data_IF_807321780882
#
_entry.id   IF_807321780882
#
_cell.length_a   1.000
_cell.length_b   1.000
_cell.length_c   1.000
_cell.angle_alpha   90.00
_cell.angle_beta   90.00
_cell.angle_gamma   90.00
#
_symmetry.space_group_name_H-M   'P 1'
#
loop_
_entity.id
_entity.type
_entity.pdbx_description
1 polymer ?
#
# COMPACT_ATOMS: atom_id res chain seq x y z
N UNK A 1 -7.38 4.31 38.20
CA UNK A 1 -7.65 3.04 37.86
C UNK A 1 -5.84 2.73 37.71
N UNK A 2 -5.87 2.00 38.11
CA UNK A 2 -4.03 1.41 38.32
C UNK A 2 -3.86 0.89 37.04
N UNK A 3 -3.13 1.35 36.25
CA UNK A 3 -2.54 0.26 34.86
C UNK A 3 -2.26 -0.66 35.44
N UNK A 4 -2.96 -1.96 35.38
CA UNK A 4 -2.55 -3.39 35.54
C UNK A 4 -2.05 -3.27 34.15
N UNK A 5 -0.66 -3.81 33.91
CA UNK A 5 -0.02 -3.64 32.75
C UNK A 5 -0.72 -5.58 32.48
N UNK A 6 -1.64 -5.02 31.43
CA UNK A 6 -1.84 -6.45 30.41
C UNK A 6 -0.92 -7.56 30.31
N UNK A 7 -1.51 -8.18 30.85
CA UNK A 7 -0.32 -9.84 30.46
C UNK A 7 -0.64 -9.99 29.17
N UNK A 8 -0.29 -9.98 28.06
CA UNK A 8 0.21 -10.36 26.44
C UNK A 8 0.75 -11.70 26.50
N UNK A 9 0.22 -12.49 25.96
CA UNK A 9 1.16 -13.85 25.81
C UNK A 9 1.62 -13.83 24.00
N UNK A 10 2.72 -13.95 24.36
CA UNK A 10 2.86 -14.50 22.04
C UNK A 10 3.35 -16.00 22.32
N UNK A 11 2.19 -16.34 21.17
CA UNK A 11 2.19 -17.95 20.88
C UNK A 11 2.20 -17.78 19.11
N UNK A 12 2.88 -18.80 18.52
CA UNK A 12 3.49 -19.42 17.53
C UNK A 12 2.18 -20.75 17.38
N UNK A 13 1.46 -20.53 16.38
CA UNK A 13 0.50 -20.54 15.69
C UNK A 13 1.11 -22.66 14.88
N UNK A 14 0.78 -23.74 15.35
CA UNK A 14 1.52 -24.88 15.40
C UNK A 14 0.82 -25.54 13.80
N UNK A 15 -0.41 -25.18 13.25
CA UNK A 15 -0.80 -25.25 11.96
C UNK A 15 -0.25 -24.32 10.86
N UNK A 16 -0.12 -23.28 11.39
CA UNK A 16 0.52 -22.25 10.06
C UNK A 16 1.78 -21.47 10.08
N UNK A 17 2.53 -21.63 11.59
CA UNK A 17 3.71 -21.27 12.00
C UNK A 17 3.71 -19.87 12.13
N UNK A 18 2.26 -18.61 12.16
CA UNK A 18 2.14 -17.74 12.45
C UNK A 18 2.43 -17.48 13.85
N UNK A 19 3.48 -16.28 13.85
CA UNK A 19 3.17 -15.90 15.26
C UNK A 19 2.48 -14.31 16.27
N UNK A 20 1.17 -14.44 16.78
CA UNK A 20 0.48 -13.33 17.83
C UNK A 20 0.48 -13.16 18.82
N UNK A 21 0.82 -12.31 19.20
CA UNK A 21 0.80 -11.32 20.45
C UNK A 21 -0.88 -11.47 20.77
N UNK A 22 -1.61 -12.27 21.89
CA UNK A 22 -2.98 -11.98 22.31
C UNK A 22 -2.93 -11.79 23.94
N UNK A 23 -3.92 -10.11 23.73
CA UNK A 23 -4.25 -9.87 24.93
C UNK A 23 -4.82 -10.97 25.90
N UNK A 24 -5.36 -10.49 27.48
CA UNK A 24 -5.99 -11.36 28.41
C UNK A 24 -7.44 -11.47 27.80
N UNK A 25 -8.06 -10.68 27.04
CA UNK A 25 -9.16 -10.79 26.78
C UNK A 25 -9.76 -11.49 25.58
N UNK A 26 -8.51 -12.02 24.53
CA UNK A 26 -8.44 -12.82 23.44
C UNK A 26 -8.63 -14.24 23.74
N UNK A 27 -8.70 -14.70 25.13
CA UNK A 27 -8.60 -15.84 25.48
C UNK A 27 -9.89 -16.33 25.90
N UNK A 28 -10.72 -17.52 25.17
CA UNK A 28 -11.30 -17.76 25.60
C UNK A 28 -12.14 -18.47 26.99
N UNK A 29 -13.02 -18.35 27.59
CA UNK A 29 -13.33 -18.34 29.31
C UNK A 29 -12.77 -20.26 29.42
N UNK A 30 -12.47 -21.08 28.23
CA UNK A 30 -12.18 -22.40 28.09
C UNK A 30 -10.51 -22.53 27.60
N UNK A 31 -9.79 -21.28 27.81
CA UNK A 31 -8.55 -21.35 27.68
C UNK A 31 -7.70 -21.53 26.34
N UNK A 32 -8.66 -21.26 25.27
CA UNK A 32 -7.83 -21.31 23.82
C UNK A 32 -8.07 -19.99 23.30
N UNK A 33 -7.34 -19.39 22.53
CA UNK A 33 -6.97 -18.39 21.52
C UNK A 33 -7.51 -19.20 19.68
N UNK A 34 -7.89 -17.92 19.21
CA UNK A 34 -8.42 -18.58 17.57
C UNK A 34 -7.08 -17.85 16.99
N UNK A 35 -6.41 -18.40 15.81
CA UNK A 35 -5.07 -17.99 15.61
C UNK A 35 -5.60 -17.18 14.07
N UNK A 36 -5.83 -15.84 13.91
CA UNK A 36 -5.62 -14.65 13.22
C UNK A 36 -6.17 -15.14 11.72
N UNK A 37 -4.53 -15.75 11.35
CA UNK A 37 -4.49 -16.37 10.06
C UNK A 37 -5.48 -17.54 9.26
N UNK A 38 -5.31 -18.47 9.98
CA UNK A 38 -6.04 -20.17 9.95
C UNK A 38 -6.94 -20.40 10.62
N UNK A 39 -7.78 -19.54 11.32
CA UNK A 39 -8.59 -19.76 12.37
C UNK A 39 -8.53 -21.10 13.06
N UNK A 40 -6.78 -21.99 13.56
CA UNK A 40 -6.99 -22.39 14.39
C UNK A 40 -6.78 -22.28 15.72
N UNK A 41 -7.48 -23.59 16.56
CA UNK A 41 -7.75 -22.96 17.88
C UNK A 41 -6.39 -23.44 18.64
N UNK A 42 -5.75 -22.63 19.50
CA UNK A 42 -4.59 -22.96 20.03
C UNK A 42 -4.76 -23.49 21.44
N UNK A 43 -4.90 -24.60 21.98
CA UNK A 43 -5.06 -24.98 23.65
C UNK A 43 -4.06 -24.05 24.44
N UNK A 44 -3.89 -23.20 25.48
CA UNK A 44 -3.15 -22.50 26.22
C UNK A 44 -2.72 -23.65 27.30
N UNK A 45 -3.48 -24.61 27.37
CA UNK A 45 -2.90 -25.86 28.72
C UNK A 45 -2.07 -26.40 28.45
N UNK A 46 -1.10 -26.10 28.78
CA UNK A 46 0.67 -26.51 28.42
C UNK A 46 1.70 -25.42 27.98
N UNK A 47 0.77 -24.72 27.33
CA UNK A 47 1.76 -23.49 26.56
C UNK A 47 2.69 -22.64 28.03
N UNK A 48 3.77 -23.37 28.78
CA UNK A 48 4.14 -22.57 29.56
C UNK A 48 4.78 -21.07 29.15
N UNK A 49 4.81 -20.10 29.67
CA UNK A 49 4.46 -18.74 29.42
C UNK A 49 5.91 -18.85 28.85
N UNK A 50 6.32 -18.50 28.24
CA UNK A 50 7.69 -18.04 27.73
C UNK A 50 8.63 -17.23 28.53
N UNK A 51 9.49 -17.66 28.94
CA UNK A 51 9.76 -17.30 30.14
C UNK A 51 10.22 -15.30 30.44
N UNK A 52 9.05 -15.10 31.10
CA UNK A 52 8.33 -13.57 31.12
C UNK A 52 9.91 -12.73 31.90
N UNK A 53 10.83 -13.25 31.46
CA UNK A 53 12.08 -12.31 32.27
C UNK A 53 13.60 -12.09 31.70
N UNK A 54 13.03 -12.10 29.74
CA UNK A 54 14.17 -11.36 28.71
C UNK A 54 13.57 -10.80 27.68
N UNK A 55 12.49 -11.02 27.18
CA UNK A 55 11.77 -9.81 26.48
C UNK A 55 11.44 -8.80 26.79
N UNK A 56 10.86 -8.39 27.99
CA UNK A 56 9.78 -6.98 28.16
C UNK A 56 10.72 -5.94 28.15
N UNK A 57 11.88 -5.75 28.09
CA UNK A 57 12.73 -4.35 27.99
C UNK A 57 13.05 -4.58 26.48
N UNK A 58 13.01 -4.99 25.80
CA UNK A 58 12.72 -4.57 24.20
C UNK A 58 11.94 -4.46 23.26
N UNK A 59 10.55 -4.53 24.11
CA UNK A 59 9.11 -3.81 23.17
C UNK A 59 8.07 -3.65 24.23
N UNK A 60 8.71 -2.53 24.92
CA UNK A 60 7.64 -1.15 25.02
C UNK A 60 7.37 -0.53 23.93
N UNK A 61 5.97 -1.12 23.44
CA UNK A 61 5.60 -0.30 22.31
C UNK A 61 5.25 1.05 23.62
N UNK A 62 5.40 2.25 22.95
CA UNK A 62 4.74 3.43 23.75
C UNK A 62 3.17 3.26 23.81
N UNK A 63 2.37 3.15 25.05
CA UNK A 63 1.43 2.87 25.72
C UNK A 63 0.17 4.39 24.84
N UNK A 64 1.26 5.38 24.04
CA UNK A 64 0.35 6.08 23.14
C UNK A 64 -0.58 5.84 22.10
N UNK A 65 0.01 4.72 21.35
CA UNK A 65 -0.61 3.98 19.97
C UNK A 65 -1.74 3.34 20.80
N UNK A 66 -2.27 3.21 21.31
CA UNK A 66 -4.09 3.04 22.08
C UNK A 66 -4.83 3.85 21.57
N UNK A 67 -4.73 5.08 21.42
CA UNK A 67 -5.82 6.20 21.56
C UNK A 67 -6.00 6.68 19.99
N UNK A 68 -5.24 6.28 19.31
CA UNK A 68 -5.58 6.41 17.56
C UNK A 68 -5.53 5.45 17.10
N UNK A 69 -7.37 4.42 17.02
CA UNK A 69 -8.20 3.57 16.85
C UNK A 69 -7.15 3.06 15.59
N UNK A 70 -6.93 2.02 16.00
CA UNK A 70 -6.16 0.56 15.03
C UNK A 70 -6.30 1.14 13.48
N UNK A 71 -4.95 2.28 13.18
CA UNK A 71 -3.98 2.31 12.28
C UNK A 71 -3.09 0.73 11.93
N UNK A 72 -4.23 -0.10 11.56
CA UNK A 72 -3.47 -1.72 11.02
C UNK A 72 -2.60 -1.42 10.69
N UNK A 73 -1.71 -2.16 10.86
CA UNK A 73 -0.39 -2.51 10.54
C UNK A 73 -0.15 -2.63 9.26
N UNK A 74 0.24 -2.26 8.33
CA UNK A 74 0.02 -1.85 6.55
C UNK A 74 1.54 -2.89 6.68
N UNK A 75 0.94 -4.23 6.19
CA UNK A 75 2.31 -5.07 5.65
C UNK A 75 2.16 -4.95 4.44
N UNK A 76 3.86 -4.89 4.14
CA UNK A 76 3.82 -4.77 2.51
C UNK A 76 3.62 -6.08 1.77
N UNK A 77 3.53 -6.26 0.76
CA UNK A 77 2.45 -7.16 0.07
C UNK A 77 3.85 -8.26 -0.22
N UNK A 78 4.95 -8.08 -0.21
CA UNK A 78 5.92 -9.11 -0.11
C UNK A 78 6.17 -9.95 1.14
N UNK A 79 5.56 -9.26 2.32
CA UNK A 79 5.76 -9.82 3.40
C UNK A 79 4.75 -10.40 3.80
N UNK A 80 3.41 -9.99 2.76
CA UNK A 80 2.38 -10.90 3.82
C UNK A 80 2.43 -12.69 3.38
N UNK A 81 2.20 -13.03 4.94
CA UNK A 81 2.52 -14.60 4.85
C UNK A 81 1.21 -15.60 4.44
N UNK A 82 1.19 -16.02 3.30
CA UNK A 82 1.04 -16.74 2.37
C UNK A 82 -0.07 -16.76 1.39
N UNK A 83 -0.77 -17.62 0.61
CA UNK A 83 -1.86 -17.07 -0.27
C UNK A 83 -2.96 -16.59 0.20
N UNK A 84 -3.34 -15.09 -0.78
CA UNK A 84 -4.32 -15.00 -0.64
C UNK A 84 -5.87 -15.40 -0.76
N UNK A 85 -6.87 -15.90 -0.12
CA UNK A 85 -7.86 -16.86 -0.86
C UNK A 85 -8.47 -16.09 -1.78
N UNK A 86 -8.95 -16.67 -2.66
CA UNK A 86 -10.05 -16.07 -3.65
C UNK A 86 -9.08 -14.83 -4.89
N UNK A 87 -7.88 -14.60 -4.74
CA UNK A 87 -6.85 -14.40 -5.57
C UNK A 87 -7.52 -14.28 -6.96
N UNK A 88 -7.48 -14.92 -7.86
CA UNK A 88 -7.99 -15.17 -8.95
C UNK A 88 -9.77 -14.08 -9.30
N UNK A 89 -10.53 -14.51 -8.09
CA UNK A 89 -11.76 -13.52 -8.29
C UNK A 89 -11.36 -12.00 -7.61
N UNK A 90 -10.78 -11.97 -7.09
CA UNK A 90 -10.35 -10.37 -6.45
C UNK A 90 -9.12 -9.80 -8.19
N UNK A 91 -8.59 -10.53 -8.92
CA UNK A 91 -7.99 -10.14 -9.72
C UNK A 91 -9.40 -9.83 -11.45
N UNK A 92 -10.36 -10.98 -11.04
CA UNK A 92 -11.32 -10.92 -12.42
C UNK A 92 -12.53 -9.59 -11.72
N UNK A 93 -12.17 -9.45 -10.53
CA UNK A 93 -13.38 -8.37 -10.41
C UNK A 93 -12.54 -7.13 -10.30
N UNK A 94 -11.21 -7.22 -9.80
CA UNK A 94 -10.36 -5.89 -10.56
C UNK A 94 -10.51 -5.36 -11.92
N UNK A 95 -10.03 -5.70 -13.15
CA UNK A 95 -10.38 -5.65 -14.31
C UNK A 95 -11.69 -5.64 -14.64
N UNK A 96 -12.27 -6.74 -14.17
CA UNK A 96 -14.14 -6.17 -14.56
C UNK A 96 -14.29 -4.72 -14.13
N UNK A 97 -14.47 -4.38 -12.87
CA UNK A 97 -14.77 -3.39 -11.97
C UNK A 97 -14.20 -2.13 -13.43
N UNK A 98 -12.39 -2.27 -14.09
CA UNK A 98 -11.74 -1.19 -14.96
C UNK A 98 -12.22 -1.73 -15.97
N UNK A 99 -12.80 -2.28 -16.72
CA UNK A 99 -13.35 -2.53 -18.06
C UNK A 99 -14.74 -2.01 -18.25
N UNK A 100 -15.54 -2.09 -17.05
CA UNK A 100 -16.98 -1.31 -17.12
C UNK A 100 -16.17 0.23 -16.90
N UNK A 101 -15.65 0.51 -16.10
CA UNK A 101 -15.04 2.17 -16.41
C UNK A 101 -14.78 2.67 -17.51
N UNK A 102 -14.05 1.58 -18.44
CA UNK A 102 -13.42 1.73 -19.75
C UNK A 102 -14.64 1.80 -20.68
N UNK A 103 -15.20 1.11 -20.25
CA UNK A 103 -16.66 1.24 -21.59
C UNK A 103 -17.42 2.01 -21.00
N UNK A 104 -17.39 2.84 -20.41
CA UNK A 104 -18.55 3.98 -19.65
C UNK A 104 -18.27 5.21 -20.38
N UNK A 105 -16.49 5.36 -19.95
CA UNK A 105 -15.70 5.81 -20.54
C UNK A 105 -15.66 6.11 -21.93
N UNK A 106 -15.48 5.25 -22.84
CA UNK A 106 -15.08 5.19 -24.52
C UNK A 106 -15.88 6.03 -24.65
N UNK A 107 -17.62 6.21 -24.37
CA UNK A 107 -18.01 7.32 -25.41
C UNK A 107 -17.70 8.88 -25.22
N UNK A 108 -17.64 9.33 -23.82
CA UNK A 108 -17.01 10.24 -23.23
C UNK A 108 -15.67 10.78 -23.78
N UNK A 109 -14.99 9.76 -23.86
CA UNK A 109 -13.30 9.88 -24.48
C UNK A 109 -13.59 10.27 -25.93
N UNK A 110 -14.01 9.65 -27.01
CA UNK A 110 -14.47 9.99 -28.28
C UNK A 110 -14.54 11.35 -28.36
N UNK A 111 -15.48 11.59 -27.98
CA UNK A 111 -16.20 13.30 -27.71
C UNK A 111 -15.62 13.84 -27.59
N UNK A 112 -14.73 13.77 -26.28
CA UNK A 112 -13.63 14.38 -25.85
C UNK A 112 -12.27 14.73 -26.79
N UNK A 113 -11.62 13.65 -27.27
CA UNK A 113 -10.60 13.89 -27.85
C UNK A 113 -10.91 14.48 -29.51
N UNK A 114 -12.19 14.56 -29.93
CA UNK A 114 -12.43 15.26 -31.26
C UNK A 114 -12.42 17.03 -30.52
N UNK A 115 -12.80 16.96 -29.40
CA UNK A 115 -13.40 18.47 -28.93
C UNK A 115 -11.89 18.78 -28.79
N UNK A 116 -10.88 17.91 -27.84
CA UNK A 116 -9.00 18.35 -28.05
C UNK A 116 -8.34 18.32 -29.08
N UNK A 117 -8.91 18.02 -30.56
CA UNK A 117 -8.53 17.65 -31.77
C UNK A 117 -8.73 19.06 -32.19
N UNK A 118 -10.02 19.25 -32.34
CA UNK A 118 -10.27 20.78 -32.81
C UNK A 118 -10.25 22.05 -32.35
N UNK A 119 -9.81 21.81 -30.68
CA UNK A 119 -9.29 23.61 -30.31
C UNK A 119 -8.13 23.61 -30.22
N UNK A 120 -7.09 22.68 -29.68
CA UNK A 120 -5.32 22.81 -29.64
C UNK A 120 -4.99 21.56 -30.99
N UNK A 121 -5.42 21.15 -32.06
CA UNK A 121 -4.54 20.79 -32.56
C UNK A 121 -4.04 18.92 -32.06
N UNK A 122 -2.88 19.07 -32.77
CA UNK A 122 -2.15 17.65 -32.06
C UNK A 122 -1.40 17.78 -30.73
N UNK A 123 -1.29 19.31 -30.40
CA UNK A 123 -1.28 19.22 -28.70
C UNK A 123 -2.35 18.96 -27.94
N UNK A 124 -3.57 19.13 -28.47
CA UNK A 124 -4.72 18.69 -27.75
C UNK A 124 -5.02 17.40 -27.63
N UNK A 125 -4.37 16.53 -28.41
CA UNK A 125 -4.10 15.16 -28.93
C UNK A 125 -3.60 15.07 -27.62
N UNK A 126 -2.69 15.44 -27.31
CA UNK A 126 -1.38 14.93 -26.12
C UNK A 126 -1.86 15.52 -24.67
N UNK A 127 -2.67 16.65 -24.54
CA UNK A 127 -3.28 17.24 -23.25
C UNK A 127 -4.34 15.82 -23.10
N UNK A 128 -4.89 15.49 -24.06
CA UNK A 128 -5.75 14.60 -23.94
C UNK A 128 -5.95 13.48 -23.28
N UNK A 129 -4.28 12.62 -24.05
CA UNK A 129 -4.09 11.48 -23.85
C UNK A 129 -3.42 11.13 -22.07
N UNK A 130 -2.95 12.72 -21.99
CA UNK A 130 -2.24 13.14 -20.83
C UNK A 130 -3.32 13.09 -19.51
N UNK A 131 -4.75 13.90 -19.52
CA UNK A 131 -5.14 13.76 -18.90
C UNK A 131 -6.14 12.00 -18.48
N UNK A 132 -5.89 11.36 -19.80
CA UNK A 132 -6.95 9.92 -19.48
C UNK A 132 -5.48 9.62 -18.88
N UNK A 133 -4.37 9.40 -18.73
CA UNK A 133 -3.65 8.48 -18.26
C UNK A 133 -3.43 9.08 -16.01
N UNK A 134 -3.72 10.03 -16.27
CA UNK A 134 -3.84 10.61 -14.94
C UNK A 134 -5.03 10.09 -14.34
N UNK A 135 -5.93 9.90 -15.10
CA UNK A 135 -7.55 9.62 -14.56
C UNK A 135 -7.77 8.33 -14.59
N UNK A 136 -6.90 7.34 -15.58
CA UNK A 136 -6.66 5.94 -15.26
C UNK A 136 -5.83 5.71 -14.11
N UNK A 137 -4.62 6.00 -14.43
CA UNK A 137 -3.39 6.12 -12.67
C UNK A 137 -4.69 6.24 -11.40
N UNK A 138 -5.17 7.15 -11.30
CA UNK A 138 -6.01 7.47 -10.28
C UNK A 138 -7.15 6.69 -9.66
N UNK A 139 -7.87 6.20 -10.76
CA UNK A 139 -8.76 4.91 -10.61
C UNK A 139 -8.03 3.73 -10.26
N UNK A 140 -7.13 3.22 -10.69
CA UNK A 140 -5.90 2.10 -10.35
C UNK A 140 -5.85 2.48 -8.94
N UNK A 141 -5.14 3.34 -8.53
CA UNK A 141 -4.92 4.02 -6.91
C UNK A 141 -5.72 3.52 -6.00
N UNK A 142 -7.23 4.10 -6.43
CA UNK A 142 -8.06 3.75 -5.45
C UNK A 142 -8.96 2.39 -6.00
N UNK A 143 -8.79 1.56 -6.69
CA UNK A 143 -9.14 -0.13 -6.82
C UNK A 143 -8.36 -1.04 -6.31
N UNK A 144 -7.04 -0.45 -6.15
CA UNK A 144 -6.14 -1.07 -6.01
C UNK A 144 -5.78 -0.79 -4.23
N UNK A 145 -6.10 0.22 -3.30
CA UNK A 145 -6.60 0.30 -2.09
C UNK A 145 -7.97 -0.53 -1.84
N UNK A 146 -9.09 0.09 -2.94
CA UNK A 146 -10.35 -0.80 -2.22
C UNK A 146 -10.18 -1.98 -2.31
N UNK A 147 -9.92 -2.98 -3.22
CA UNK A 147 -9.97 -4.61 -3.80
C UNK A 147 -8.69 -5.10 -2.96
N UNK A 148 -7.62 -4.79 -2.77
CA UNK A 148 -6.38 -5.11 -2.44
C UNK A 148 -5.95 -4.96 -1.08
N UNK A 149 -6.52 -3.37 -0.50
CA UNK A 149 -5.91 -3.06 0.53
C UNK A 149 -4.20 -2.91 -0.10
N UNK A 150 -3.94 -2.32 -1.06
CA UNK A 150 -2.70 -1.88 -1.33
C UNK A 150 -2.55 -0.36 -1.25
N UNK A 151 -1.67 0.22 -0.03
CA UNK A 151 -1.45 1.48 0.07
C UNK A 151 -0.37 1.98 -1.38
N UNK A 152 -0.87 2.58 -2.59
CA UNK A 152 -0.09 3.38 -3.35
C UNK A 152 0.49 4.83 -3.19
N UNK A 153 1.19 5.56 -3.54
CA UNK A 153 1.74 6.69 -3.27
C UNK A 153 0.78 7.56 -3.96
N UNK A 154 -0.31 8.50 -3.57
CA UNK A 154 -0.97 9.40 -4.15
C UNK A 154 0.12 10.33 -4.57
N UNK A 155 1.47 10.71 -4.84
CA UNK A 155 1.57 11.93 -5.35
C UNK A 155 1.02 11.79 -7.31
N UNK A 156 1.73 13.15 -7.25
CA UNK A 156 1.41 12.85 -9.00
C UNK A 156 2.06 12.58 -9.92
N UNK A 157 3.83 12.71 -9.57
CA UNK A 157 4.39 11.55 -10.65
C UNK A 157 3.51 10.27 -10.86
N UNK A 158 3.54 9.74 -9.12
CA UNK A 158 3.15 8.23 -9.03
C UNK A 158 2.12 8.11 -9.63
N UNK A 159 0.76 9.23 -9.68
CA UNK A 159 -0.58 8.65 -10.29
C UNK A 159 0.17 9.02 -11.80
N UNK A 160 0.71 9.72 -12.67
CA UNK A 160 1.14 9.69 -13.49
C UNK A 160 1.64 8.59 -14.04
N UNK A 161 2.88 7.77 -13.37
CA UNK A 161 3.20 6.85 -13.77
C UNK A 161 2.33 5.49 -14.33
N UNK A 162 1.48 5.27 -12.64
CA UNK A 162 0.20 4.30 -12.69
C UNK A 162 -0.43 4.49 -14.15
N UNK A 163 -0.76 5.96 -14.38
CA UNK A 163 -1.19 5.92 -15.83
C UNK A 163 -0.60 5.26 -16.97
N UNK A 164 0.28 5.79 -17.26
CA UNK A 164 1.04 5.81 -17.97
C UNK A 164 1.53 4.05 -19.01
N UNK A 165 1.65 3.42 -17.44
CA UNK A 165 2.18 1.60 -17.49
C UNK A 165 0.34 1.28 -17.97
N UNK A 166 -0.08 1.76 -17.00
CA UNK A 166 -1.69 1.29 -17.54
C UNK A 166 -2.22 1.10 -18.83
N UNK A 167 -2.04 2.74 -19.49
CA UNK A 167 -2.21 3.51 -21.01
C UNK A 167 -1.73 1.90 -21.90
N UNK A 168 -0.58 2.20 -21.74
CA UNK A 168 -0.05 1.23 -22.79
C UNK A 168 0.20 -0.29 -22.61
N UNK A 169 -0.38 -1.02 -21.56
CA UNK A 169 -1.43 -2.44 -21.13
C UNK A 169 -2.64 -1.98 -21.98
N UNK A 170 -3.27 -1.04 -21.96
CA UNK A 170 -5.19 -0.87 -22.22
C UNK A 170 -4.86 -1.01 -23.58
N UNK A 171 -4.09 0.07 -23.81
CA UNK A 171 -3.85 0.01 -25.41
C UNK A 171 -3.55 -1.21 -26.23
N UNK A 172 -2.98 -2.52 -25.77
CA UNK A 172 -2.24 -3.57 -26.08
C UNK A 172 -3.49 -4.46 -25.90
N UNK A 173 -3.93 -4.59 -25.02
CA UNK A 173 -5.44 -5.31 -24.73
C UNK A 173 -6.55 -4.80 -25.09
N UNK A 174 -6.91 -3.59 -25.93
CA UNK A 174 -7.92 -2.62 -26.61
C UNK A 174 -7.38 -3.44 -28.32
N UNK A 175 -6.74 -3.21 -28.47
CA UNK A 175 -6.54 -3.81 -29.64
C UNK A 175 -6.87 -5.05 -29.78
N UNK A 176 -6.26 -5.81 -28.94
CA UNK A 176 -6.72 -7.52 -28.77
C UNK A 176 -7.89 -8.05 -29.12
N UNK A 177 -8.40 -6.84 -28.14
CA UNK A 177 -9.99 -7.13 -27.61
C UNK A 177 -10.83 -6.70 -29.18
N UNK A 178 -10.60 -5.43 -29.64
CA UNK A 178 -10.97 -5.13 -31.03
C UNK A 178 -10.60 -6.21 -31.83
N UNK A 179 -9.88 -6.94 -32.12
CA UNK A 179 -9.37 -8.16 -32.92
C UNK A 179 -10.61 -9.60 -32.64
N UNK A 180 -10.83 -9.50 -31.29
CA UNK A 180 -12.10 -10.47 -30.74
C UNK A 180 -13.76 -10.18 -31.45
N UNK A 181 -13.77 -9.21 -31.28
CA UNK A 181 -14.73 -8.07 -31.98
C UNK A 181 -15.09 -8.58 -33.22
N UNK A 182 -14.07 -8.22 -33.77
CA UNK A 182 -14.19 -8.32 -35.32
C UNK A 182 -14.39 -9.84 -35.85
N UNK A 183 -13.10 -11.08 -35.31
CA UNK A 183 -13.69 -12.01 -35.55
C UNK A 183 -14.38 -12.85 -34.96
N UNK A 184 -15.44 -11.98 -34.19
CA UNK A 184 -16.79 -12.70 -33.61
C UNK A 184 -17.82 -11.92 -34.54
N UNK A 185 -17.49 -10.88 -35.21
CA UNK A 185 -18.87 -10.65 -35.96
C UNK A 185 -18.79 -11.23 -37.63
N UNK A 186 -17.60 -11.60 -37.83
CA UNK A 186 -17.46 -12.14 -39.41
C UNK A 186 -18.06 -14.11 -39.25
N UNK A 187 -18.15 -14.04 -37.95
CA UNK A 187 -18.73 -15.64 -37.32
C UNK A 187 -20.35 -15.75 -37.35
N UNK A 188 -20.89 -14.55 -37.40
CA UNK A 188 -22.34 -14.05 -37.24
C UNK A 188 -22.90 -14.09 -35.76
N UNK A 189 -24.09 -14.40 -35.85
CA UNK A 189 -24.62 -14.03 -34.62
C UNK A 189 -24.77 -14.85 -33.40
N UNK A 190 -24.59 -16.19 -33.92
CA UNK A 190 -24.79 -17.38 -32.56
C UNK A 190 -23.73 -17.33 -32.04
N UNK A 191 -22.22 -16.91 -32.81
CA UNK A 191 -21.01 -17.14 -32.49
C UNK A 191 -20.46 -16.02 -31.24
N UNK A 192 -21.00 -14.38 -31.73
CA UNK A 192 -21.04 -13.64 -31.28
C UNK A 192 -20.73 -13.21 -30.15
N UNK A 193 -21.70 -13.56 -29.44
CA UNK A 193 -22.13 -13.06 -28.15
C UNK A 193 -21.15 -13.83 -27.53
N UNK A 194 -21.17 -15.28 -27.35
CA UNK A 194 -19.98 -16.61 -26.56
C UNK A 194 -18.90 -15.90 -26.93
N UNK A 195 -18.16 -15.42 -27.99
CA UNK A 195 -17.12 -15.05 -28.05
C UNK A 195 -17.24 -13.60 -27.21
N UNK A 196 -17.73 -12.71 -27.21
CA UNK A 196 -17.78 -11.32 -26.20
C UNK A 196 -17.78 -12.05 -24.82
N UNK A 197 -18.37 -13.00 -24.64
CA UNK A 197 -18.36 -13.09 -22.90
C UNK A 197 -17.23 -13.82 -22.77
N UNK A 198 -16.89 -14.58 -23.48
CA UNK A 198 -15.05 -15.35 -22.93
C UNK A 198 -14.39 -14.29 -23.31
N UNK A 199 -13.90 -12.99 -24.25
CA UNK A 199 -13.23 -11.96 -24.49
C UNK A 199 -13.15 -10.96 -23.03
N UNK A 200 -14.55 -10.89 -22.58
CA UNK A 200 -15.08 -9.93 -21.28
C UNK A 200 -13.98 -10.80 -20.25
N UNK A 201 -14.38 -11.93 -20.16
CA UNK A 201 -13.74 -12.77 -18.63
C UNK A 201 -12.29 -12.86 -19.00
N UNK A 202 -11.94 -13.32 -20.42
CA UNK A 202 -10.22 -13.10 -20.26
C UNK A 202 -9.44 -11.44 -20.09
N UNK A 203 -9.90 -11.23 -21.24
CA UNK A 203 -9.74 -9.14 -20.68
C UNK A 203 -9.88 -8.88 -19.53
N UNK A 204 -10.80 -9.35 -19.01
CA UNK A 204 -11.09 -8.39 -17.42
C UNK A 204 -9.82 -9.06 -16.07
N UNK A 205 -9.40 -10.83 -16.55
CA UNK A 205 -8.64 -11.47 -15.88
C UNK A 205 -6.98 -10.67 -16.51
N UNK A 206 -6.77 -10.28 -17.16
CA UNK A 206 -5.58 -9.86 -17.99
C UNK A 206 -5.00 -8.31 -17.29
N UNK A 207 -6.40 -7.50 -17.19
CA UNK A 207 -6.32 -6.24 -17.12
C UNK A 207 -5.85 -6.04 -15.32
N UNK A 208 -7.56 -7.22 -14.70
CA UNK A 208 -6.83 -7.62 -13.44
C UNK A 208 -5.42 -7.45 -13.01
N UNK A 209 -4.76 -8.50 -13.25
CA UNK A 209 -3.11 -8.70 -13.56
C UNK A 209 -2.44 -7.52 -13.99
N UNK A 210 -2.75 -6.83 -14.60
CA UNK A 210 -1.98 -5.58 -15.03
C UNK A 210 -2.06 -4.51 -13.81
N UNK A 211 -3.26 -3.97 -13.16
CA UNK A 211 -3.86 -3.14 -12.80
C UNK A 211 -3.07 -3.42 -11.27
N UNK A 212 -3.48 -4.77 -10.89
CA UNK A 212 -2.76 -5.58 -9.52
C UNK A 212 -1.23 -4.87 -9.61
N UNK A 213 -0.26 -5.80 -10.77
CA UNK A 213 1.24 -5.77 -10.98
C UNK A 213 1.70 -4.48 -10.79
N UNK A 214 1.03 -3.02 -11.60
CA UNK A 214 1.51 -1.84 -10.93
C UNK A 214 0.93 -0.76 -10.26
N UNK A 215 0.00 -1.73 -9.47
CA UNK A 215 -0.37 -1.34 -7.33
C UNK A 215 0.76 -1.75 -6.61
N UNK A 216 1.54 -2.76 -7.25
CA UNK A 216 2.40 -3.39 -6.29
C UNK A 216 3.98 -2.87 -6.65
N UNK A 217 4.47 -2.32 -7.71
CA UNK A 217 5.46 -1.87 -8.09
C UNK A 217 5.14 -0.22 -7.35
N UNK A 218 4.27 0.41 -7.52
CA UNK A 218 4.23 1.41 -6.16
C UNK A 218 3.49 1.73 -5.24
N UNK A 219 3.85 0.56 -4.58
CA UNK A 219 3.32 0.25 -3.18
C UNK A 219 4.38 1.16 -1.84
N UNK A 220 3.56 1.85 -1.20
CA UNK A 220 4.49 2.82 -0.30
C UNK A 220 4.45 1.70 0.65
N UNK A 221 5.88 1.11 1.78
CA UNK A 221 6.47 1.16 2.49
C UNK A 221 6.19 2.18 4.09
N UNK A 222 5.45 1.66 4.67
CA UNK A 222 5.62 2.33 5.85
C UNK A 222 6.89 3.33 6.06
N UNK A 223 7.64 2.36 6.15
CA UNK A 223 9.03 2.73 6.14
C UNK A 223 9.72 4.29 5.45
N UNK A 224 9.54 4.05 4.14
CA UNK A 224 9.49 5.45 3.21
C UNK A 224 8.08 6.65 3.47
N UNK A 225 7.20 5.65 4.24
CA UNK A 225 6.02 7.26 5.03
C UNK A 225 6.74 7.61 5.83
N UNK A 226 7.01 7.15 6.76
CA UNK A 226 7.85 7.45 8.34
C UNK A 226 8.96 8.78 7.73
N UNK A 227 9.37 8.15 6.67
CA UNK A 227 10.82 8.94 6.54
C UNK A 227 10.22 10.34 5.24
N UNK A 228 9.46 10.32 5.00
CA UNK A 228 8.74 11.62 3.94
C UNK A 228 7.67 12.29 4.97
N UNK A 229 6.96 11.99 6.30
CA UNK A 229 6.50 12.66 7.31
C UNK A 229 7.51 13.76 7.40
N UNK A 230 8.34 13.83 7.18
CA UNK A 230 9.46 14.71 7.78
C UNK A 230 10.27 14.62 9.35
N UNK A 231 9.25 13.73 10.01
CA UNK A 231 9.67 13.47 11.18
C UNK A 231 10.69 12.85 11.32
N UNK A 232 11.72 13.80 12.17
CA UNK A 232 13.28 12.77 12.76
C UNK A 232 12.91 12.68 14.06
N UNK A 233 13.88 11.50 14.58
CA UNK A 233 13.73 11.17 15.86
C UNK A 233 14.95 11.97 16.61
N UNK A 234 14.83 12.33 17.87
CA UNK A 234 16.05 12.44 18.48
C UNK A 234 15.92 12.32 19.95
N UNK A 235 16.70 11.48 20.62
CA UNK A 235 16.85 11.86 21.93
C UNK A 235 17.28 12.85 22.81
N UNK A 236 16.42 13.41 23.99
CA UNK A 236 16.79 14.64 24.72
C UNK A 236 18.27 14.38 25.59
N UNK A 237 19.19 14.98 25.91
CA UNK A 237 20.47 14.61 26.35
C UNK A 237 20.47 14.59 27.99
N UNK A 238 19.12 15.54 28.53
CA UNK A 238 18.29 15.78 29.48
C UNK A 238 17.74 14.95 30.60
N UNK A 239 17.05 13.85 29.86
CA UNK A 239 16.13 13.01 30.34
C UNK A 239 15.70 11.87 30.33
N UNK A 240 16.80 11.66 28.82
CA UNK A 240 17.41 10.25 28.19
C UNK A 240 15.74 10.17 27.11
N UNK A 241 14.49 10.36 27.24
CA UNK A 241 13.23 9.81 25.87
C UNK A 241 13.56 10.15 24.55
N UNK A 242 13.35 9.64 23.88
CA UNK A 242 13.24 9.76 22.60
C UNK A 242 11.86 10.33 22.24
N UNK A 243 11.73 11.56 21.00
CA UNK A 243 10.38 11.70 20.30
C UNK A 243 10.81 11.86 18.71
N UNK A 244 9.52 11.60 18.04
CA UNK A 244 9.42 12.87 16.73
C UNK A 244 9.19 14.00 16.62
N UNK A 245 10.39 14.79 15.91
CA UNK A 245 9.94 16.01 15.64
C UNK A 245 9.74 16.23 14.30
N UNK A 246 8.62 16.78 14.17
CA UNK A 246 8.63 17.70 12.39
C UNK A 246 9.66 18.19 11.81
N UNK A 247 10.28 18.27 11.06
CA UNK A 247 11.01 19.81 10.08
C UNK A 247 10.37 20.47 10.90
N UNK A 248 9.32 21.34 10.52
CA UNK A 248 8.63 22.27 10.89
C UNK A 248 8.80 23.13 12.63
N UNK A 249 9.07 21.73 13.03
CA UNK A 249 9.60 22.41 14.72
C UNK A 249 10.73 21.93 15.01
N UNK A 250 11.53 21.78 14.29
CA UNK A 250 13.33 22.32 14.40
C UNK A 250 13.61 23.67 14.21
N UNK A 251 13.87 24.45 14.93
CA UNK A 251 14.14 25.87 15.16
C UNK A 251 15.58 25.86 13.50
N UNK A 252 15.47 27.25 13.40
CA UNK A 252 16.24 27.94 12.28
C UNK A 252 18.30 27.35 12.70
N UNK A 253 18.05 27.18 14.15
CA UNK A 253 19.47 27.43 14.95
C UNK A 253 19.94 25.61 14.87
N UNK A 254 18.97 24.84 14.37
CA UNK A 254 18.89 22.99 14.80
C UNK A 254 18.18 22.46 16.01
N UNK A 255 17.75 23.28 16.69
CA UNK A 255 17.39 23.22 17.92
C UNK A 255 15.85 23.04 17.91
N UNK A 256 15.81 21.97 19.31
CA UNK A 256 14.21 21.38 19.42
C UNK A 256 13.52 21.16 20.81
N UNK A 257 12.84 21.83 21.18
CA UNK A 257 12.22 21.77 22.78
C UNK A 257 11.36 20.54 22.98
N UNK A 258 12.29 19.02 24.30
CA UNK A 258 12.08 17.92 24.78
C UNK A 258 10.51 18.13 25.21
N UNK A 259 9.82 16.94 24.21
CA UNK A 259 8.27 16.94 24.70
C UNK A 259 7.82 16.70 26.77
N UNK A 260 8.91 16.28 27.07
CA UNK A 260 9.11 15.43 28.26
C UNK A 260 9.38 16.45 29.40
N UNK A 261 10.27 17.00 29.26
CA UNK A 261 11.30 17.94 30.31
C UNK A 261 11.34 19.57 29.64
N UNK A 262 10.68 20.11 28.75
CA UNK A 262 10.56 21.08 27.74
C UNK A 262 11.91 22.22 27.94
N UNK A 263 13.22 21.24 28.07
CA UNK A 263 14.99 21.68 28.00
C UNK A 263 15.18 21.77 25.90
N UNK A 264 15.21 22.67 25.95
CA UNK A 264 16.16 22.88 24.47
C UNK A 264 17.44 22.59 24.14
N UNK A 265 17.23 21.72 23.22
CA UNK A 265 18.50 20.61 23.22
C UNK A 265 19.50 20.84 21.08
N UNK A 266 20.45 20.67 20.85
CA UNK A 266 20.35 21.02 19.50
C UNK A 266 20.03 19.21 19.38
N UNK A 267 19.13 19.39 17.85
CA UNK A 267 18.57 18.24 17.34
C UNK A 267 20.40 17.85 16.47
N UNK A 268 20.96 16.94 17.21
CA UNK A 268 22.17 15.96 16.66
C UNK A 268 21.49 14.78 15.76
N UNK A 269 21.58 15.58 14.40
CA UNK A 269 21.09 14.23 13.59
C UNK A 269 22.25 13.70 13.84
N UNK A 270 21.92 12.38 14.29
CA UNK A 270 22.24 10.84 13.91
C UNK A 270 22.02 10.64 12.47
N UNK A 271 22.07 11.81 11.97
CA UNK A 271 21.69 11.11 10.22
C UNK A 271 22.86 10.16 10.05
N UNK A 272 23.06 8.86 9.63
CA UNK A 272 23.99 8.25 9.12
C UNK A 272 23.94 9.55 7.72
N UNK A 273 25.49 9.60 7.50
CA UNK A 273 25.35 10.49 5.99
C UNK A 273 25.46 9.78 4.80
N UNK A 274 24.52 10.61 4.39
CA UNK A 274 23.31 10.31 2.80
C UNK A 274 24.67 9.30 2.19
N UNK A 275 24.99 8.28 2.19
CA UNK A 275 25.85 7.92 1.13
C UNK A 275 25.91 8.17 -0.44
N UNK A 276 25.03 9.18 -0.59
CA UNK A 276 24.85 10.01 -1.89
C UNK A 276 25.77 11.59 -1.83
N UNK A 277 26.10 11.83 -0.99
CA UNK A 277 27.09 13.08 -0.99
C UNK A 277 28.03 12.88 -1.77
N UNK A 278 28.05 13.78 -3.22
CA UNK A 278 29.10 14.35 -3.73
C UNK A 278 30.48 14.17 -3.03
N UNK A 279 30.96 13.21 -2.90
CA UNK A 279 33.03 13.74 -2.51
C UNK A 279 33.64 14.87 -3.11
N UNK A 280 33.49 15.89 -3.38
CA UNK A 280 33.92 17.58 -4.15
C UNK A 280 34.93 17.77 -3.22
N UNK A 281 36.20 17.46 -3.30
CA UNK A 281 37.60 17.92 -3.18
C UNK A 281 38.39 17.09 -2.25
N UNK A 282 38.89 15.78 -3.01
CA UNK A 282 40.29 15.43 -2.72
C UNK A 282 41.14 15.47 -3.47
N UNK A 283 41.35 16.59 -3.68
CA UNK A 283 42.80 16.79 -4.23
C UNK A 283 44.47 16.00 -3.83
N UNK A 284 44.44 15.43 -4.57
CA UNK A 284 46.17 14.25 -4.00
C UNK A 284 47.12 15.08 -4.66
N UNK A 285 47.59 15.55 -3.79
CA UNK A 285 49.01 16.15 -3.91
C UNK A 285 50.05 14.91 -4.14
#
# INVERSE_FOLDING_TARGET
MSLESERRIQLKCDHCGATYTYSSESISSLGYVQCQNCAYRINLEGAQPAGTMAMQERYQMPSSAAETGWSEYYIPWKNRPRPIKYEALKLLLHGFAYSLIGLGMYFVLMIALVAFLFIAGIFGVFLFFGLVALAVGGINIFLSSAIWSIRCSSTIGSVAAHGLFLFGVLLVTGIANFSFVFIGALAGPSYYWPIQILGIALFSFVDGVACRTVGLMFEVSKEEEKQDSGLRHAKCPMCGSTYAYAVSSISQDGTVVCQNCNKVFPFAAHSKPSLDAPVEGLEIA
#
